data_IF_541315406456
#
_entry.id   IF_541315406456
#
_cell.length_a   1.000
_cell.length_b   1.000
_cell.length_c   1.000
_cell.angle_alpha   90.00
_cell.angle_beta   90.00
_cell.angle_gamma   90.00
#
_symmetry.space_group_name_H-M   'P 1'
#
loop_
_entity.id
_entity.type
_entity.pdbx_description
1 polymer ?
#
# COMPACT_ATOMS: atom_id res chain seq x y z
N UNK A 1 -25.93 48.47 6.32
CA UNK A 1 -26.09 46.76 5.96
C UNK A 1 -26.75 46.93 4.62
N UNK A 2 -25.82 46.68 3.15
CA UNK A 2 -24.92 45.81 2.53
C UNK A 2 -24.68 45.78 1.39
N UNK A 3 -23.92 46.64 1.04
CA UNK A 3 -23.00 46.75 -0.37
C UNK A 3 -21.77 45.58 -0.48
N UNK A 4 -21.24 45.78 0.71
CA UNK A 4 -19.75 44.78 0.79
C UNK A 4 -20.21 43.29 0.61
N UNK A 5 -21.58 43.05 1.22
CA UNK A 5 -21.88 41.06 1.25
C UNK A 5 -22.32 40.69 0.22
N UNK A 6 -23.01 41.71 -0.78
CA UNK A 6 -23.64 41.30 -2.17
C UNK A 6 -22.15 41.02 -3.17
N UNK A 7 -21.03 41.49 -2.64
CA UNK A 7 -19.96 41.57 -3.62
C UNK A 7 -19.68 40.07 -3.51
N UNK A 8 -19.06 40.02 -2.38
CA UNK A 8 -18.68 38.46 -1.60
C UNK A 8 -19.65 37.62 -2.10
N UNK A 9 -21.16 37.39 -1.82
CA UNK A 9 -21.76 36.74 -3.13
C UNK A 9 -21.44 36.34 -4.17
N UNK A 10 -21.80 37.36 -5.11
CA UNK A 10 -21.43 37.50 -6.36
C UNK A 10 -19.96 36.62 -6.83
N UNK A 11 -19.31 37.36 -6.00
CA UNK A 11 -18.06 36.22 -6.15
C UNK A 11 -17.41 35.14 -5.91
N UNK A 12 -18.24 34.78 -4.42
CA UNK A 12 -18.81 33.00 -4.16
C UNK A 12 -19.18 32.40 -5.37
N UNK A 13 -20.76 32.77 -5.99
CA UNK A 13 -21.67 32.32 -6.97
C UNK A 13 -20.52 32.06 -8.10
N UNK A 14 -19.69 33.29 -8.60
CA UNK A 14 -18.92 33.18 -9.96
C UNK A 14 -17.95 32.42 -9.31
N UNK A 15 -17.00 31.75 -8.31
CA UNK A 15 -16.22 30.82 -8.24
C UNK A 15 -16.85 28.94 -8.37
N UNK A 16 -17.99 29.20 -7.85
CA UNK A 16 -19.19 28.29 -8.05
C UNK A 16 -19.55 27.46 -8.91
N UNK A 17 -19.66 28.83 -10.04
CA UNK A 17 -20.12 28.19 -11.49
C UNK A 17 -19.01 27.95 -12.17
N UNK A 18 -17.71 28.44 -11.89
CA UNK A 18 -16.61 28.47 -12.65
C UNK A 18 -15.86 26.24 -12.32
N UNK A 19 -16.39 26.27 -11.26
CA UNK A 19 -16.15 25.09 -10.29
C UNK A 19 -16.88 23.80 -10.95
N UNK A 20 -17.91 24.49 -11.17
CA UNK A 20 -19.11 23.40 -11.63
C UNK A 20 -18.64 23.10 -13.30
N UNK A 21 -18.38 24.03 -14.34
CA UNK A 21 -17.71 24.52 -15.53
C UNK A 21 -16.96 23.16 -15.49
N UNK A 22 -15.68 23.75 -14.54
CA UNK A 22 -15.12 22.54 -14.11
C UNK A 22 -14.94 20.77 -14.18
N UNK A 23 -15.55 20.70 -13.19
CA UNK A 23 -16.03 19.37 -13.21
C UNK A 23 -16.95 19.16 -13.69
N UNK A 24 -17.81 19.49 -14.63
CA UNK A 24 -18.90 19.08 -16.06
C UNK A 24 -17.31 18.67 -17.28
N UNK A 25 -16.41 19.50 -17.55
CA UNK A 25 -15.44 19.35 -18.38
C UNK A 25 -14.06 18.22 -18.00
N UNK A 26 -14.03 17.90 -16.86
CA UNK A 26 -13.62 17.06 -16.32
C UNK A 26 -14.09 15.83 -16.72
N UNK A 27 -15.24 15.76 -16.25
CA UNK A 27 -16.03 14.03 -16.40
C UNK A 27 -16.35 14.28 -18.01
N UNK A 28 -16.32 14.95 -18.94
CA UNK A 28 -16.54 14.66 -20.02
C UNK A 28 -15.25 14.34 -21.05
N UNK A 29 -14.08 14.43 -20.23
CA UNK A 29 -12.57 14.41 -20.82
C UNK A 29 -12.47 12.85 -20.65
N UNK A 30 -12.36 12.53 -19.25
CA UNK A 30 -13.02 11.34 -19.20
C UNK A 30 -13.64 10.08 -19.24
N UNK A 31 -15.09 10.80 -20.37
CA UNK A 31 -15.28 10.11 -20.64
C UNK A 31 -14.95 9.61 -21.88
N UNK A 32 -14.44 10.66 -22.95
CA UNK A 32 -13.26 10.41 -24.27
C UNK A 32 -12.04 9.30 -24.14
N UNK A 33 -11.60 8.69 -22.62
CA UNK A 33 -10.39 8.32 -22.91
C UNK A 33 -10.83 6.67 -22.94
N UNK A 34 -9.95 6.36 -23.82
CA UNK A 34 -9.91 4.64 -23.95
C UNK A 34 -9.66 4.02 -22.40
N UNK A 35 -10.08 2.84 -22.36
CA UNK A 35 -10.01 2.13 -21.36
C UNK A 35 -8.66 2.21 -20.39
N UNK A 36 -7.67 2.13 -21.19
CA UNK A 36 -6.22 2.30 -20.41
C UNK A 36 -5.88 3.89 -19.93
N UNK A 37 -5.97 4.27 -20.95
CA UNK A 37 -5.80 5.86 -20.49
C UNK A 37 -6.83 5.94 -19.05
N UNK A 38 -7.92 5.53 -18.80
CA UNK A 38 -8.67 5.69 -17.60
C UNK A 38 -7.83 4.70 -16.31
N UNK A 39 -7.12 3.85 -16.78
CA UNK A 39 -6.47 2.74 -16.03
C UNK A 39 -5.37 3.34 -15.67
N UNK A 40 -5.12 4.32 -16.44
CA UNK A 40 -3.11 5.16 -16.06
C UNK A 40 -3.51 6.59 -14.96
N UNK A 41 -4.57 6.95 -15.51
CA UNK A 41 -5.57 8.29 -14.81
C UNK A 41 -5.43 7.79 -13.59
N UNK A 42 -6.34 6.54 -13.13
CA UNK A 42 -6.46 6.07 -11.75
C UNK A 42 -5.15 6.07 -10.59
N UNK A 43 -4.40 5.09 -11.52
CA UNK A 43 -3.16 4.63 -11.27
C UNK A 43 -2.13 5.97 -10.37
N UNK A 44 -1.90 7.18 -11.41
CA UNK A 44 -1.99 8.43 -11.18
C UNK A 44 -2.18 8.80 -10.25
N UNK A 45 -3.43 8.54 -9.53
CA UNK A 45 -4.42 9.77 -8.28
C UNK A 45 -3.48 8.49 -6.94
N UNK A 46 -3.36 9.76 -5.92
CA UNK A 46 -2.89 9.81 -5.10
C UNK A 46 -3.71 8.77 -4.02
N UNK A 47 -4.94 8.85 -4.10
CA UNK A 47 -6.03 7.70 -3.20
C UNK A 47 -5.44 6.37 -3.65
N UNK A 48 -4.85 5.91 -5.34
CA UNK A 48 -4.46 4.46 -6.06
C UNK A 48 -3.59 4.19 -5.15
N UNK A 49 -2.37 4.80 -5.05
CA UNK A 49 -1.25 5.09 -4.50
C UNK A 49 -0.67 4.74 -3.06
N UNK A 50 -1.29 5.47 -2.56
CA UNK A 50 -1.79 5.12 -0.67
C UNK A 50 -2.27 3.96 -0.57
N UNK A 51 -3.57 3.46 -1.36
CA UNK A 51 -4.07 2.33 -1.15
C UNK A 51 -3.45 0.79 -1.65
N UNK A 52 -2.47 1.13 -2.66
CA UNK A 52 -1.19 0.49 -3.05
C UNK A 52 -0.78 0.14 -1.95
N UNK A 53 0.27 1.15 -1.88
CA UNK A 53 0.86 0.86 -0.58
C UNK A 53 0.78 0.14 1.06
N UNK A 54 -0.34 0.83 0.97
CA UNK A 54 -0.77 0.05 2.47
C UNK A 54 -1.35 -1.39 2.20
N UNK A 55 -1.35 -1.77 1.09
CA UNK A 55 -1.61 -3.59 0.87
C UNK A 55 -0.24 -4.01 0.73
N UNK A 56 0.61 -3.72 0.02
CA UNK A 56 1.49 -4.25 0.17
C UNK A 56 2.27 -4.03 1.50
N UNK A 57 2.48 -3.33 2.09
CA UNK A 57 2.84 -2.85 3.47
C UNK A 57 2.03 -4.18 4.30
N UNK A 58 0.93 -4.79 4.18
CA UNK A 58 0.27 -5.47 4.96
C UNK A 58 0.90 -6.81 4.80
N UNK A 59 0.91 -7.18 3.01
CA UNK A 59 1.53 -8.12 2.83
C UNK A 59 3.08 -8.13 3.03
N UNK A 60 3.94 -7.38 3.31
CA UNK A 60 5.08 -7.87 3.61
C UNK A 60 4.73 -7.94 5.21
N UNK A 61 4.25 -7.38 5.93
CA UNK A 61 4.19 -7.53 7.40
C UNK A 61 3.89 -8.99 7.93
N UNK A 62 2.95 -9.37 7.21
CA UNK A 62 2.06 -10.86 7.52
C UNK A 62 3.38 -11.95 6.45
N UNK A 63 4.70 -11.72 5.81
CA UNK A 63 5.41 -12.16 5.58
C UNK A 63 6.43 -11.96 6.68
N UNK A 64 6.53 -11.15 7.14
CA UNK A 64 7.64 -10.41 7.82
C UNK A 64 7.11 -11.23 9.53
N UNK A 65 6.25 -11.12 9.95
CA UNK A 65 5.50 -12.53 10.66
C UNK A 65 5.63 -13.88 11.04
N UNK A 66 5.46 -14.65 9.60
CA UNK A 66 5.52 -15.89 9.53
C UNK A 66 7.44 -15.99 9.15
N UNK A 67 8.16 -15.27 8.97
CA UNK A 67 10.01 -15.57 9.14
C UNK A 67 9.96 -15.18 10.78
N UNK A 68 9.05 -14.31 11.46
CA UNK A 68 9.34 -14.55 13.14
C UNK A 68 8.95 -15.73 13.86
N UNK A 69 7.78 -16.33 13.44
CA UNK A 69 7.21 -17.85 13.70
C UNK A 69 8.30 -18.27 13.60
N UNK A 70 8.53 -18.62 12.25
CA UNK A 70 9.68 -20.06 12.06
C UNK A 70 11.01 -19.54 13.16
N UNK A 71 11.42 -18.45 12.75
CA UNK A 71 12.82 -18.22 13.62
C UNK A 71 12.58 -18.67 15.27
N UNK A 72 11.38 -18.63 15.65
CA UNK A 72 11.45 -19.25 17.46
C UNK A 72 11.56 -20.44 17.01
N UNK A 73 11.36 -21.28 15.91
CA UNK A 73 11.27 -22.87 16.12
C UNK A 73 12.91 -23.18 15.30
N UNK A 74 14.00 -22.14 15.44
CA UNK A 74 15.10 -22.71 15.05
C UNK A 74 16.33 -22.43 16.04
N UNK A 75 17.20 -23.10 16.85
CA UNK A 75 18.45 -23.92 17.38
C UNK A 75 19.30 -22.56 17.33
N UNK A 76 19.53 -21.98 17.92
CA UNK A 76 20.10 -20.83 17.90
C UNK A 76 21.29 -20.29 19.62
N UNK A 77 22.47 -20.14 19.22
CA UNK A 77 23.44 -19.76 21.15
C UNK A 77 23.81 -18.15 20.24
N UNK A 78 23.67 -17.32 21.10
CA UNK A 78 22.84 -17.23 22.40
C UNK A 78 21.24 -17.30 21.59
N UNK A 79 20.45 -17.55 22.38
CA UNK A 79 19.18 -17.80 21.91
C UNK A 79 17.94 -16.55 21.52
N UNK A 80 18.83 -15.23 21.31
CA UNK A 80 18.49 -14.17 21.03
C UNK A 80 19.25 -13.71 19.54
N UNK A 81 20.47 -13.94 19.17
CA UNK A 81 20.94 -14.46 17.84
C UNK A 81 20.19 -13.25 16.98
N UNK A 82 20.61 -12.38 16.41
CA UNK A 82 20.17 -11.85 15.22
C UNK A 82 19.68 -12.37 14.05
N UNK A 83 19.28 -12.86 13.41
CA UNK A 83 19.54 -13.97 12.19
C UNK A 83 18.45 -13.04 10.46
N UNK A 84 19.34 -13.00 9.87
CA UNK A 84 18.90 -12.29 8.43
C UNK A 84 17.68 -13.13 7.72
N UNK A 85 17.10 -13.33 6.57
CA UNK A 85 16.37 -13.71 6.00
C UNK A 85 16.78 -14.69 5.59
N UNK A 86 17.96 -14.91 4.99
CA UNK A 86 18.64 -16.06 4.26
C UNK A 86 19.23 -16.69 5.16
N UNK A 87 19.64 -16.53 6.47
CA UNK A 87 20.46 -17.57 7.35
C UNK A 87 19.01 -18.58 7.90
N UNK A 88 18.33 -17.75 8.45
CA UNK A 88 16.58 -18.38 8.72
C UNK A 88 16.12 -19.67 8.03
N UNK A 89 16.50 -19.08 6.66
CA UNK A 89 15.87 -20.14 5.58
C UNK A 89 16.80 -21.39 5.64
N UNK A 90 18.15 -21.23 5.36
CA UNK A 90 19.52 -22.20 5.46
C UNK A 90 19.01 -22.92 6.94
N UNK A 91 18.69 -22.59 8.22
CA UNK A 91 19.01 -22.77 9.27
C UNK A 91 17.81 -23.83 9.44
N UNK A 92 16.61 -23.33 8.95
CA UNK A 92 15.53 -24.29 8.79
C UNK A 92 15.87 -25.05 7.98
N UNK A 93 16.48 -25.81 6.72
CA UNK A 93 16.75 -26.87 5.99
C UNK A 93 18.02 -27.60 6.72
N UNK A 94 18.67 -26.99 7.06
CA UNK A 94 19.38 -27.48 8.21
C UNK A 94 19.16 -28.24 9.30
N UNK A 95 17.78 -27.83 10.24
CA UNK A 95 17.47 -28.23 11.33
C UNK A 95 16.35 -29.20 11.11
N UNK A 96 15.47 -29.30 9.57
CA UNK A 96 15.13 -30.51 9.19
C UNK A 96 15.52 -31.79 9.26
N UNK A 97 17.04 -31.59 8.21
CA UNK A 97 17.59 -32.61 7.43
C UNK A 97 17.86 -33.37 9.20
N UNK A 98 18.64 -32.62 9.97
CA UNK A 98 18.78 -32.97 11.24
C UNK A 98 17.91 -33.76 12.37
N UNK A 99 16.47 -33.58 12.17
CA UNK A 99 15.81 -33.94 12.96
C UNK A 99 15.19 -35.11 12.35
N UNK A 100 15.18 -35.38 10.90
CA UNK A 100 15.17 -36.61 10.28
C UNK A 100 16.25 -37.67 10.41
N UNK A 101 17.80 -37.11 10.63
CA UNK A 101 19.09 -38.15 10.82
C UNK A 101 18.27 -39.09 11.95
N UNK A 102 18.31 -37.67 12.94
CA UNK A 102 17.86 -38.15 14.41
C UNK A 102 16.69 -39.01 15.06
N UNK A 103 15.83 -39.10 14.02
CA UNK A 103 14.75 -40.11 13.71
C UNK A 103 15.19 -41.30 13.19
N UNK A 104 15.74 -41.23 12.17
CA UNK A 104 16.15 -42.62 11.12
C UNK A 104 17.41 -43.68 12.18
N UNK A 105 17.84 -43.06 13.23
CA UNK A 105 18.68 -43.73 13.91
C UNK A 105 17.75 -44.20 15.19
#
# INVERSE_FOLDING_TARGET
>A
MSTQDNREVLQTITSCNSNVVQRRRERNDMANLSREERRRRRRATQKYRTAHATRERIRVEAFNVAFAELRKLLPTLPPDKKLSKIEILRLAICYIAYLNHVLET
#
